data_IF_900495833854
#
_entry.id   IF_900495833854
#
_cell.length_a   1.000
_cell.length_b   1.000
_cell.length_c   1.000
_cell.angle_alpha   90.00
_cell.angle_beta   90.00
_cell.angle_gamma   90.00
#
_symmetry.space_group_name_H-M   'P 1'
#
loop_
_entity.id
_entity.type
_entity.pdbx_description
1 polymer ?
#
# COMPACT_ATOMS: atom_id res chain seq x y z
N UNK A 1 -4.58 -15.61 -42.98
CA UNK A 1 -5.39 -14.59 -42.81
C UNK A 1 -6.48 -14.83 -41.92
N UNK A 2 -6.68 -14.36 -40.53
CA UNK A 2 -7.69 -14.86 -39.92
C UNK A 2 -8.83 -14.21 -39.94
N UNK A 3 -10.03 -15.23 -40.79
CA UNK A 3 -11.63 -14.62 -41.03
C UNK A 3 -12.00 -13.65 -39.65
N UNK A 4 -12.26 -12.45 -40.09
CA UNK A 4 -13.06 -11.44 -39.07
C UNK A 4 -14.57 -12.13 -38.34
N UNK A 5 -15.13 -13.45 -39.37
CA UNK A 5 -15.84 -14.09 -38.19
C UNK A 5 -15.09 -15.22 -36.90
N UNK A 6 -13.75 -15.57 -37.22
CA UNK A 6 -13.14 -15.95 -36.43
C UNK A 6 -12.66 -15.36 -34.87
N UNK A 7 -12.32 -13.48 -35.19
CA UNK A 7 -12.49 -13.04 -34.67
C UNK A 7 -13.33 -12.87 -33.60
N UNK A 8 -14.87 -12.36 -34.06
CA UNK A 8 -16.13 -11.84 -33.96
C UNK A 8 -16.45 -13.22 -32.79
N UNK A 9 -16.31 -14.28 -33.39
CA UNK A 9 -16.61 -15.60 -32.74
C UNK A 9 -15.59 -15.99 -31.14
N UNK A 10 -14.23 -15.31 -31.39
CA UNK A 10 -13.22 -15.49 -29.94
C UNK A 10 -13.81 -14.08 -28.87
N UNK A 11 -14.00 -12.89 -29.66
CA UNK A 11 -14.27 -11.75 -28.64
C UNK A 11 -16.33 -12.55 -28.03
N UNK A 12 -17.10 -13.13 -28.92
CA UNK A 12 -18.40 -13.61 -28.17
C UNK A 12 -18.42 -14.69 -27.58
N UNK A 13 -17.17 -15.90 -26.95
CA UNK A 13 -16.72 -16.35 -26.63
C UNK A 13 -16.17 -15.92 -25.22
N UNK A 14 -15.40 -15.10 -25.16
CA UNK A 14 -14.51 -14.36 -23.97
C UNK A 14 -15.55 -13.35 -23.47
N UNK A 15 -16.36 -12.86 -24.13
CA UNK A 15 -17.95 -11.96 -23.59
C UNK A 15 -18.75 -13.03 -22.51
N UNK A 16 -18.85 -13.94 -23.40
CA UNK A 16 -19.83 -14.77 -22.90
C UNK A 16 -19.50 -16.02 -21.40
N UNK A 17 -18.03 -16.35 -21.80
CA UNK A 17 -17.11 -16.56 -20.70
C UNK A 17 -17.28 -15.58 -19.02
N UNK A 18 -16.94 -14.21 -19.84
CA UNK A 18 -16.91 -13.27 -18.66
C UNK A 18 -18.57 -12.56 -18.03
N UNK A 19 -19.52 -13.86 -18.93
CA UNK A 19 -20.86 -13.33 -18.06
C UNK A 19 -21.62 -14.35 -17.47
N UNK A 20 -20.85 -15.28 -17.00
CA UNK A 20 -21.57 -16.74 -16.45
C UNK A 20 -21.58 -17.36 -15.67
N UNK A 21 -20.59 -17.18 -15.30
CA UNK A 21 -19.00 -17.67 -14.22
C UNK A 21 -19.33 -16.79 -12.80
N UNK A 22 -20.08 -17.07 -11.54
CA UNK A 22 -19.69 -15.60 -10.90
C UNK A 22 -18.32 -15.05 -10.15
N UNK A 23 -18.53 -14.12 -10.60
CA UNK A 23 -17.07 -13.38 -10.38
C UNK A 23 -15.78 -13.51 -10.34
N UNK A 24 -15.20 -13.86 -10.81
CA UNK A 24 -13.71 -14.37 -11.14
C UNK A 24 -13.21 -12.84 -10.69
N UNK A 25 -13.16 -12.91 -9.45
CA UNK A 25 -12.46 -11.83 -8.57
C UNK A 25 -10.94 -11.77 -9.03
N UNK A 26 -10.29 -10.70 -9.91
CA UNK A 26 -9.15 -10.07 -10.75
C UNK A 26 -8.04 -10.27 -9.15
N UNK A 27 -6.98 -11.44 -9.64
CA UNK A 27 -6.11 -11.30 -8.32
C UNK A 27 -4.81 -10.60 -8.90
N UNK A 28 -5.31 -9.68 -9.94
CA UNK A 28 -4.05 -8.76 -10.27
C UNK A 28 -4.85 -7.36 -10.24
N UNK A 29 -3.48 -6.48 -9.94
CA UNK A 29 -3.60 -4.85 -9.59
C UNK A 29 -3.95 -4.32 -11.35
N UNK A 30 -5.02 -3.94 -11.11
CA UNK A 30 -4.68 -3.08 -12.35
C UNK A 30 -3.95 -1.78 -13.21
N UNK A 31 -3.24 -1.54 -11.74
CA UNK A 31 -2.37 -0.44 -11.99
C UNK A 31 -0.95 -0.37 -12.31
N UNK A 32 -0.70 -1.61 -11.56
CA UNK A 32 0.92 -2.53 -11.73
C UNK A 32 1.03 -4.01 -12.82
N UNK A 33 -0.25 -4.32 -12.61
CA UNK A 33 -0.33 -5.38 -13.70
C UNK A 33 0.21 -6.91 -13.00
N UNK A 34 0.27 -6.81 -11.74
CA UNK A 34 1.02 -8.07 -10.51
C UNK A 34 -0.01 -8.32 -10.00
N UNK A 35 -0.07 -9.55 -9.23
CA UNK A 35 -0.73 -10.25 -8.18
C UNK A 35 -0.45 -8.70 -7.22
N UNK A 36 -1.79 -9.24 -6.22
CA UNK A 36 -1.90 -8.10 -5.37
C UNK A 36 -0.64 -8.01 -4.64
N UNK A 37 -0.17 -6.96 -4.09
CA UNK A 37 0.21 -6.63 -2.71
C UNK A 37 -0.10 -5.56 -1.74
N UNK A 38 -0.99 -6.48 -0.88
CA UNK A 38 -1.61 -5.77 0.35
C UNK A 38 -2.86 -4.88 -0.14
N UNK A 39 -3.63 -5.90 -1.10
CA UNK A 39 -4.48 -5.04 -1.57
C UNK A 39 -5.37 -4.16 -0.60
N UNK A 40 -5.87 -3.18 -1.26
CA UNK A 40 -6.74 -1.70 -0.20
C UNK A 40 -7.74 -1.59 -1.45
N UNK A 41 -9.25 -1.41 -1.09
CA UNK A 41 -10.09 -1.22 -2.29
C UNK A 41 -10.38 0.58 -1.27
N UNK A 42 -10.79 1.21 -2.67
CA UNK A 42 -11.01 2.44 -2.73
C UNK A 42 -12.00 3.11 -2.39
N UNK A 43 -12.92 2.52 -1.79
CA UNK A 43 -13.76 3.39 -1.02
C UNK A 43 -15.10 2.11 -1.08
N UNK A 44 -16.14 2.44 -0.14
CA UNK A 44 -17.70 1.42 -0.42
C UNK A 44 -18.54 1.51 -1.88
N UNK A 45 -18.17 2.69 -1.95
CA UNK A 45 -18.86 2.65 -3.69
C UNK A 45 -18.19 2.66 -4.85
N UNK A 46 -16.70 2.45 -4.40
CA UNK A 46 -15.93 2.43 -5.06
C UNK A 46 -15.25 0.60 -4.79
N UNK A 47 -15.64 -0.31 -5.65
CA UNK A 47 -15.29 -1.60 -5.44
C UNK A 47 -14.17 -2.17 -6.09
N UNK A 48 -12.90 -0.96 -6.73
CA UNK A 48 -11.65 -1.12 -7.24
C UNK A 48 -10.51 -1.52 -6.17
N UNK A 49 -10.00 -2.72 -6.00
CA UNK A 49 -8.90 -3.07 -5.39
C UNK A 49 -7.63 -3.29 -5.91
N UNK A 50 -6.71 -2.25 -5.24
CA UNK A 50 -4.78 -2.13 -5.76
C UNK A 50 -4.33 -2.28 -4.98
N UNK A 51 -2.98 -2.18 -5.04
CA UNK A 51 -1.72 -2.47 -4.26
C UNK A 51 -1.60 -1.35 -3.40
N UNK A 52 -1.28 -1.89 -2.17
CA UNK A 52 -0.66 -0.33 -1.00
C UNK A 52 0.02 0.17 -1.75
N UNK A 53 1.30 -0.13 -2.37
CA UNK A 53 2.36 0.98 -3.08
C UNK A 53 1.77 1.73 -4.15
N UNK A 54 0.96 1.30 -4.94
CA UNK A 54 0.45 1.48 -6.21
C UNK A 54 -0.34 2.96 -5.77
N UNK A 55 -1.47 2.91 -4.40
CA UNK A 55 -2.26 3.22 -4.39
C UNK A 55 -1.67 4.43 -3.23
N UNK A 56 -0.58 4.47 -2.70
CA UNK A 56 0.42 5.12 -1.98
C UNK A 56 0.96 6.33 -3.49
N UNK A 57 1.21 5.85 -4.46
CA UNK A 57 1.81 6.43 -6.05
C UNK A 57 1.30 7.12 -6.08
N UNK A 58 -0.12 6.58 -6.56
CA UNK A 58 -1.27 7.19 -6.84
C UNK A 58 -1.65 8.74 -6.19
N UNK A 59 -1.94 8.54 -5.10
CA UNK A 59 -2.25 9.62 -4.05
C UNK A 59 -0.79 10.43 -4.02
N UNK A 60 0.33 9.82 -4.13
CA UNK A 60 1.42 11.09 -4.36
C UNK A 60 1.33 12.02 -5.76
N UNK A 61 1.05 11.14 -6.75
CA UNK A 61 1.66 12.21 -8.05
C UNK A 61 0.61 12.87 -8.75
N UNK A 62 0.12 13.73 -7.83
CA UNK A 62 -0.44 15.13 -8.08
C UNK A 62 1.57 15.96 -8.26
N UNK A 63 1.27 16.99 -9.66
CA UNK A 63 2.45 17.77 -9.74
C UNK A 63 1.98 19.15 -9.41
N UNK A 64 2.82 19.61 -8.18
CA UNK A 64 2.79 20.55 -7.93
C UNK A 64 3.24 21.85 -9.19
N UNK A 65 4.06 21.47 -10.34
CA UNK A 65 4.91 22.22 -11.18
C UNK A 65 3.37 22.24 -12.58
N UNK A 66 1.89 22.10 -12.32
CA UNK A 66 1.72 22.07 -14.19
C UNK A 66 0.86 23.40 -13.68
N UNK A 67 1.16 24.01 -15.22
CA UNK A 67 1.23 25.95 -15.11
C UNK A 67 -0.15 25.92 -15.11
N UNK A 68 -0.68 27.21 -14.39
CA UNK A 68 -1.66 28.00 -13.97
C UNK A 68 -3.07 28.15 -15.13
N UNK A 69 -2.78 27.69 -16.05
CA UNK A 69 -3.45 28.34 -17.58
C UNK A 69 -4.07 26.85 -17.79
N UNK A 70 -4.36 25.66 -17.16
CA UNK A 70 -4.99 24.47 -17.03
C UNK A 70 -5.90 24.11 -16.17
N UNK A 71 -7.35 24.50 -16.41
CA UNK A 71 -8.23 24.08 -15.58
C UNK A 71 -7.94 22.49 -15.03
N UNK A 72 -7.90 22.25 -13.53
CA UNK A 72 -8.01 20.89 -12.99
C UNK A 72 -9.32 20.38 -13.24
N UNK A 73 -9.63 20.09 -13.90
CA UNK A 73 -10.86 19.05 -14.03
C UNK A 73 -10.77 17.97 -13.17
N UNK A 74 -9.43 17.51 -12.77
CA UNK A 74 -8.88 15.41 -12.39
C UNK A 74 -8.77 16.25 -10.47
N UNK A 75 -9.59 15.79 -9.77
CA UNK A 75 -9.32 15.37 -8.83
C UNK A 75 -8.16 15.16 -8.31
N UNK A 76 -7.11 15.70 -6.99
CA UNK A 76 -6.23 15.16 -6.65
C UNK A 76 -6.17 13.63 -6.21
N UNK A 77 -7.52 13.25 -5.14
CA UNK A 77 -7.89 11.96 -4.45
C UNK A 77 -9.25 11.07 -4.94
N UNK A 78 -8.77 11.31 -6.71
CA UNK A 78 -9.95 10.36 -7.79
C UNK A 78 -9.29 8.70 -7.78
N UNK A 79 -9.90 7.75 -7.60
CA UNK A 79 -9.50 6.09 -7.96
C UNK A 79 -8.81 6.36 -9.44
N UNK A 80 -7.79 5.41 -9.17
CA UNK A 80 -7.11 5.24 -10.44
C UNK A 80 -7.52 4.74 -11.94
N UNK A 81 -8.81 4.03 -11.65
CA UNK A 81 -9.63 3.24 -12.67
C UNK A 81 -10.81 4.00 -12.81
N UNK A 82 -11.76 4.49 -12.02
CA UNK A 82 -12.57 4.90 -11.83
C UNK A 82 -13.02 6.21 -12.04
N UNK A 83 -11.86 6.69 -11.16
CA UNK A 83 -12.18 8.46 -10.96
C UNK A 83 -13.11 8.75 -9.90
N UNK A 84 -13.58 7.84 -8.83
CA UNK A 84 -14.33 8.35 -7.80
C UNK A 84 -13.66 9.46 -6.97
N UNK A 85 -14.16 10.55 -6.58
CA UNK A 85 -13.64 11.08 -5.46
C UNK A 85 -13.62 11.04 -3.93
N UNK A 86 -14.96 10.29 -4.18
CA UNK A 86 -15.13 9.30 -2.44
C UNK A 86 -14.34 8.17 -2.14
N UNK A 87 -13.62 8.33 -1.02
CA UNK A 87 -12.31 7.40 -0.37
C UNK A 87 -13.04 7.15 0.66
N UNK A 88 -12.65 5.81 1.29
CA UNK A 88 -12.90 4.70 2.69
C UNK A 88 -11.77 3.84 2.37
N UNK A 89 -10.91 3.67 2.12
CA UNK A 89 -9.78 2.99 1.83
C UNK A 89 -9.74 2.20 3.20
N UNK A 90 -9.85 0.69 2.60
CA UNK A 90 -10.26 -0.62 3.36
C UNK A 90 -8.95 -1.65 3.23
N UNK A 91 -8.96 -2.45 4.04
CA UNK A 91 -7.78 -3.44 3.46
C UNK A 91 -9.14 -4.43 2.93
N UNK A 92 -8.52 -4.72 2.26
CA UNK A 92 -9.18 -6.50 1.09
C UNK A 92 -9.01 -7.65 1.78
N UNK A 93 -9.20 -7.51 3.11
CA UNK A 93 -9.06 -9.07 3.82
C UNK A 93 -9.78 -10.42 3.33
N UNK A 94 -10.75 -10.11 2.29
CA UNK A 94 -11.44 -11.49 1.42
C UNK A 94 -10.51 -11.65 0.37
N UNK A 95 -9.89 -10.60 -0.35
CA UNK A 95 -8.95 -10.60 -0.99
C UNK A 95 -7.63 -11.13 -0.87
N UNK A 96 -6.99 -11.16 0.32
CA UNK A 96 -5.93 -11.21 0.69
C UNK A 96 -6.49 -13.25 0.86
N UNK A 97 -7.11 -13.43 1.79
CA UNK A 97 -7.60 -14.91 2.14
C UNK A 97 -7.59 -15.45 0.32
N UNK A 98 -8.45 -15.00 -0.14
CA UNK A 98 -8.40 -15.75 -1.35
C UNK A 98 -7.27 -16.16 -2.16
N UNK A 99 -6.18 -14.94 -2.82
CA UNK A 99 -5.01 -15.00 -2.41
C UNK A 99 -4.13 -16.30 -2.16
N UNK A 100 -3.89 -16.22 -0.71
CA UNK A 100 -3.73 -16.90 -0.08
C UNK A 100 -4.05 -18.51 -0.22
N UNK A 101 -5.31 -18.75 0.08
CA UNK A 101 -6.20 -20.15 -0.40
C UNK A 101 -5.69 -20.59 -1.85
N UNK A 102 -5.22 -20.13 -2.75
CA UNK A 102 -4.93 -20.44 -3.91
C UNK A 102 -3.56 -20.59 -3.92
N UNK A 103 -2.71 -20.10 -3.58
CA UNK A 103 -1.73 -19.75 -3.61
C UNK A 103 -0.94 -19.01 -4.33
N UNK A 104 -1.66 -18.07 -4.52
CA UNK A 104 -1.53 -16.64 -5.71
C UNK A 104 -0.51 -15.74 -4.64
N UNK A 105 0.95 -15.64 -4.96
CA UNK A 105 2.14 -14.99 -3.98
C UNK A 105 1.95 -13.76 -5.26
N UNK A 106 1.91 -12.73 -4.47
CA UNK A 106 2.78 -11.54 -5.03
C UNK A 106 4.37 -11.56 -5.89
N UNK A 107 3.72 -11.47 -6.76
CA UNK A 107 5.01 -11.54 -8.12
C UNK A 107 6.09 -10.43 -7.58
N UNK A 108 7.22 -10.21 -6.19
CA UNK A 108 7.96 -9.63 -6.01
C UNK A 108 8.95 -10.86 -5.36
N UNK A 109 10.14 -10.26 -5.76
CA UNK A 109 11.59 -10.56 -5.13
C UNK A 109 11.37 -10.12 -3.43
N UNK A 110 11.68 -11.10 -2.73
CA UNK A 110 11.94 -11.20 -1.09
C UNK A 110 12.44 -9.59 -0.54
N UNK A 111 13.46 -9.03 -1.57
CA UNK A 111 14.65 -7.60 -1.43
C UNK A 111 13.06 -6.63 -1.65
N UNK A 112 12.73 -6.50 -2.16
CA UNK A 112 11.61 -5.83 -2.77
C UNK A 112 10.23 -5.64 -1.82
N UNK A 113 10.34 -7.08 -1.49
CA UNK A 113 9.17 -7.10 -0.18
C UNK A 113 9.45 -6.59 0.86
N UNK A 114 10.62 -6.45 1.26
CA UNK A 114 10.76 -6.33 2.94
C UNK A 114 11.75 -4.84 2.76
N UNK A 115 11.79 -4.34 1.43
CA UNK A 115 12.36 -2.93 1.31
C UNK A 115 10.95 -2.13 1.05
N UNK A 116 9.38 -2.60 1.02
CA UNK A 116 8.31 -2.07 1.28
C UNK A 116 7.68 -2.27 2.57
N UNK A 117 8.01 -3.28 3.38
CA UNK A 117 7.43 -3.58 4.67
C UNK A 117 7.91 -2.75 5.45
N UNK A 118 9.79 -2.10 5.58
CA UNK A 118 10.41 -1.11 6.24
C UNK A 118 9.86 0.22 6.34
N UNK A 119 9.59 0.63 5.11
CA UNK A 119 9.21 1.85 4.66
C UNK A 119 7.38 2.01 5.11
N UNK A 120 6.64 1.31 4.67
CA UNK A 120 5.60 1.43 5.14
C UNK A 120 5.08 1.14 7.11
N UNK A 121 6.09 0.52 7.36
CA UNK A 121 5.93 0.46 9.39
C UNK A 121 6.86 1.80 9.48
N UNK A 122 7.96 2.36 8.97
CA UNK A 122 8.00 3.83 9.53
C UNK A 122 7.00 4.62 8.97
N UNK A 123 5.92 4.43 8.26
CA UNK A 123 5.13 5.42 7.63
C UNK A 123 3.91 5.20 8.97
N UNK A 124 3.66 4.06 9.49
CA UNK A 124 2.59 3.73 10.36
C UNK A 124 3.41 4.67 11.75
N UNK A 125 4.26 4.34 12.00
CA UNK A 125 5.19 4.39 13.39
C UNK A 125 5.56 6.06 13.40
N UNK A 126 5.14 7.21 12.15
CA UNK A 126 4.79 8.42 12.11
C UNK A 126 3.10 8.75 12.31
N UNK A 127 2.34 7.58 12.46
CA UNK A 127 1.12 8.06 12.79
C UNK A 127 1.05 7.98 14.49
N UNK A 128 1.91 7.16 15.05
CA UNK A 128 1.81 7.23 16.55
C UNK A 128 2.72 8.18 17.04
N UNK A 129 3.87 8.17 16.66
CA UNK A 129 5.29 9.38 17.10
C UNK A 129 4.78 10.35 16.45
N UNK A 130 4.49 11.67 17.64
CA UNK A 130 4.03 13.11 16.61
C UNK A 130 5.19 13.83 16.09
N UNK A 131 6.50 13.37 16.73
CA UNK A 131 7.72 14.10 17.02
C UNK A 131 8.32 13.43 15.54
N UNK A 132 7.82 12.43 15.10
CA UNK A 132 8.68 11.73 13.93
C UNK A 132 7.95 12.47 12.76
N UNK A 133 8.63 12.32 11.54
CA UNK A 133 8.88 13.16 10.30
C UNK A 133 8.50 11.94 9.39
N UNK A 134 7.04 12.32 8.90
CA UNK A 134 6.29 11.25 7.51
C UNK A 134 7.09 11.79 6.73
N UNK A 135 8.12 10.98 5.84
CA UNK A 135 7.80 11.65 4.45
C UNK A 135 7.57 10.61 3.57
N UNK A 136 6.56 11.30 3.27
CA UNK A 136 5.15 10.78 2.02
C UNK A 136 5.86 10.05 0.68
N UNK A 137 7.12 10.39 -0.01
CA UNK A 137 7.12 9.90 -1.14
C UNK A 137 8.45 8.90 -1.02
N UNK A 138 7.66 7.81 -1.79
CA UNK A 138 8.36 6.06 -1.47
C UNK A 138 9.97 6.22 -2.11
N UNK A 139 10.19 6.85 -3.12
CA UNK A 139 11.13 6.72 -3.97
C UNK A 139 11.77 7.73 -3.74
N UNK A 140 11.60 8.51 -2.23
CA UNK A 140 12.71 9.58 -1.73
C UNK A 140 14.01 8.82 -1.29
N UNK A 141 15.07 9.58 -1.41
CA UNK A 141 16.59 9.36 -0.94
C UNK A 141 16.62 9.17 0.22
N UNK A 142 16.11 9.42 1.16
CA UNK A 142 15.77 8.89 2.74
C UNK A 142 15.04 7.80 3.16
N UNK A 143 14.13 7.70 2.40
CA UNK A 143 13.35 6.28 2.40
C UNK A 143 14.00 5.30 1.32
N UNK A 144 15.78 5.39 1.03
CA UNK A 144 16.02 4.18 0.40
C UNK A 144 17.00 3.43 1.58
N UNK A 145 16.64 2.04 1.15
CA UNK A 145 16.62 0.74 2.07
C UNK A 145 18.05 0.01 1.34
N UNK A 146 18.97 -0.14 2.45
CA UNK A 146 20.27 -1.11 2.21
C UNK A 146 20.04 -2.40 3.12
N UNK A 147 20.24 -4.04 2.37
CA UNK A 147 20.34 -4.80 2.68
C UNK A 147 21.73 -5.11 3.91
N UNK A 148 21.82 -5.11 4.80
CA UNK A 148 23.12 -5.54 5.34
C UNK A 148 23.12 -6.49 5.90
N UNK A 149 24.45 -7.43 5.58
CA UNK A 149 24.73 -8.42 6.07
C UNK A 149 25.40 -8.76 7.54
N UNK A 150 23.93 -8.51 8.05
CA UNK A 150 23.99 -9.09 9.80
C UNK A 150 24.08 -10.58 9.99
N UNK A 151 25.66 -10.80 10.48
CA UNK A 151 25.46 -11.95 11.69
C UNK A 151 24.46 -12.02 12.44
N UNK A 152 22.99 -12.07 12.60
CA UNK A 152 22.33 -12.25 13.75
C UNK A 152 23.05 -13.88 14.27
N UNK A 153 23.90 -13.03 15.37
CA UNK A 153 24.13 -14.20 16.19
C UNK A 153 23.24 -14.46 16.99
N UNK A 154 22.72 -15.73 17.19
CA UNK A 154 21.49 -16.05 18.15
C UNK A 154 20.96 -15.38 19.53
N UNK A 155 20.55 -14.22 18.96
CA UNK A 155 19.95 -13.41 19.79
C UNK A 155 18.60 -13.97 20.60
N UNK A 156 18.90 -14.39 21.92
CA UNK A 156 17.52 -15.00 22.54
C UNK A 156 16.41 -14.27 22.61
N UNK A 157 16.20 -12.30 22.60
CA UNK A 157 15.35 -12.29 22.98
C UNK A 157 14.39 -12.66 22.20
N UNK A 158 12.66 -12.23 22.61
CA UNK A 158 11.61 -13.12 21.81
C UNK A 158 11.32 -12.04 20.98
N UNK A 159 10.56 -12.53 19.68
CA UNK A 159 10.12 -11.57 18.82
C UNK A 159 8.90 -10.88 18.86
N UNK A 160 8.65 -9.59 18.24
CA UNK A 160 7.31 -8.82 19.29
C UNK A 160 6.18 -9.73 19.43
N UNK A 161 5.56 -9.63 20.69
CA UNK A 161 4.37 -10.52 21.05
C UNK A 161 3.23 -9.68 20.20
N UNK A 162 1.78 -10.38 19.47
CA UNK A 162 0.47 -10.23 18.75
C UNK A 162 0.00 -9.35 19.48
N UNK A 163 0.03 -9.02 20.94
CA UNK A 163 -0.99 -8.51 21.58
C UNK A 163 0.07 -6.87 21.11
N UNK A 164 0.92 -6.25 21.33
CA UNK A 164 1.75 -4.99 20.98
C UNK A 164 1.19 -4.78 19.48
N UNK A 165 1.08 -5.23 18.42
CA UNK A 165 0.96 -5.50 16.98
C UNK A 165 -0.54 -5.19 17.52
N UNK A 166 -1.65 -5.93 17.70
CA UNK A 166 -2.78 -5.57 17.65
C UNK A 166 -3.18 -4.19 18.56
N UNK A 167 -2.20 -3.77 19.30
CA UNK A 167 -2.12 -2.28 20.14
C UNK A 167 -1.52 -1.02 19.13
N UNK A 168 -0.80 -1.51 18.34
CA UNK A 168 -0.43 -0.58 17.49
C UNK A 168 -1.42 -0.29 16.19
N UNK A 169 -2.12 -1.51 15.87
CA UNK A 169 -2.90 -1.48 14.75
C UNK A 169 -4.04 -0.50 15.34
N UNK A 170 -4.60 -0.72 16.61
CA UNK A 170 -5.71 0.62 17.71
C UNK A 170 -4.94 1.85 17.51
N UNK A 171 -3.96 2.11 18.00
CA UNK A 171 -3.73 3.40 17.71
C UNK A 171 -3.62 4.12 16.41
N UNK A 172 -3.48 3.49 15.43
CA UNK A 172 -3.83 3.85 13.85
C UNK A 172 -5.14 4.00 13.89
N UNK A 173 -5.97 3.17 13.76
CA UNK A 173 -7.55 3.51 13.44
C UNK A 173 -8.29 4.55 14.56
N UNK A 174 -7.30 5.42 15.60
CA UNK A 174 -8.07 6.72 16.11
C UNK A 174 -8.59 7.51 14.88
N UNK A 175 -9.92 7.90 14.77
CA UNK A 175 -9.94 9.05 13.65
C UNK A 175 -9.59 10.39 13.56
N UNK A 176 -8.06 10.17 12.62
CA UNK A 176 -7.92 12.03 12.27
C UNK A 176 -9.28 12.50 12.35
N UNK A 177 -9.07 13.81 12.75
CA UNK A 177 -10.29 14.55 12.32
C UNK A 177 -10.05 15.35 10.56
N UNK A 178 -11.33 15.00 10.04
CA UNK A 178 -11.16 15.23 8.85
C UNK A 178 -11.23 17.07 8.38
N UNK A 179 -9.86 17.38 7.88
CA UNK A 179 -10.19 19.17 7.74
C UNK A 179 -10.97 18.99 6.46
N UNK A 180 -11.81 19.39 6.40
CA UNK A 180 -12.61 19.70 4.95
C UNK A 180 -12.28 21.16 4.45
N UNK A 181 -10.98 21.09 4.45
CA UNK A 181 -10.35 22.48 3.30
C UNK A 181 -10.01 22.28 1.48
N UNK A 182 -10.65 23.05 0.77
CA UNK A 182 -10.67 22.58 -0.61
C UNK A 182 -9.36 22.20 -1.44
N UNK A 183 -8.07 23.04 -0.02
CA UNK A 183 -6.92 23.04 -0.77
C UNK A 183 -6.23 21.86 -1.18
N UNK A 184 -6.14 21.56 -2.71
CA UNK A 184 -5.39 20.62 -2.78
C UNK A 184 -4.42 19.66 -2.13
N UNK A 185 -3.35 20.61 -1.21
CA UNK A 185 -2.64 19.72 -0.94
C UNK A 185 -2.89 19.45 0.53
N UNK A 186 -3.90 19.52 1.35
CA UNK A 186 -4.40 19.49 2.80
C UNK A 186 -5.42 17.88 1.94
N UNK A 187 -5.63 18.30 0.83
CA UNK A 187 -6.47 16.40 0.38
C UNK A 187 -5.78 15.63 0.19
N UNK A 188 -4.62 15.77 -0.78
CA UNK A 188 -3.81 14.64 -0.94
C UNK A 188 -3.27 14.72 0.94
N UNK A 189 -3.06 15.31 1.43
CA UNK A 189 -2.29 15.11 3.04
C UNK A 189 -3.32 14.07 3.57
N UNK A 190 -4.49 14.44 3.83
CA UNK A 190 -5.83 13.41 4.20
C UNK A 190 -5.93 12.28 3.74
N UNK A 191 -5.63 11.60 2.61
CA UNK A 191 -6.48 10.84 1.63
C UNK A 191 -5.13 9.95 2.22
N UNK A 192 -3.79 10.23 2.29
CA UNK A 192 -2.20 9.33 2.96
C UNK A 192 -2.38 9.50 4.11
N UNK A 193 -2.55 10.00 5.10
CA UNK A 193 -3.11 10.06 6.35
C UNK A 193 -4.20 8.89 6.19
N UNK A 194 -5.16 9.11 5.59
CA UNK A 194 -6.38 7.66 5.75
C UNK A 194 -5.98 6.53 5.82
N UNK A 195 -5.30 6.31 4.31
CA UNK A 195 -4.82 5.05 4.17
C UNK A 195 -3.87 4.72 5.35
N UNK A 196 -2.84 5.44 5.63
CA UNK A 196 -2.01 4.93 6.50
C UNK A 196 -2.74 4.29 7.63
N UNK A 197 -3.81 4.78 8.09
CA UNK A 197 -4.32 4.56 9.77
C UNK A 197 -5.25 3.76 9.15
N UNK A 198 -5.00 2.81 7.91
CA UNK A 198 -5.91 1.58 7.47
C UNK A 198 -4.87 0.32 7.41
N UNK A 199 -3.50 0.49 7.31
CA UNK A 199 -2.80 -0.17 7.04
C UNK A 199 -2.54 -1.40 8.47
N UNK A 200 -2.73 -2.85 7.64
CA UNK A 200 -2.67 -3.77 8.93
C UNK A 200 -1.47 -3.87 9.45
N UNK A 201 -0.61 -3.42 10.40
CA UNK A 201 1.34 -3.25 10.58
C UNK A 201 1.64 -5.21 11.00
N UNK A 202 0.93 -5.73 11.34
CA UNK A 202 0.45 -6.80 11.63
C UNK A 202 0.60 -7.69 10.56
N UNK A 203 0.83 -7.13 9.05
CA UNK A 203 0.50 -7.89 7.89
C UNK A 203 2.27 -7.38 7.12
N UNK A 204 2.97 -6.15 7.85
CA UNK A 204 4.20 -5.85 7.39
C UNK A 204 5.00 -6.90 8.48
N UNK A 205 4.87 -7.48 8.94
CA UNK A 205 5.70 -8.75 9.62
C UNK A 205 6.21 -9.24 8.20
N UNK A 206 7.77 -9.60 8.49
CA UNK A 206 8.18 -10.51 7.50
C UNK A 206 10.04 -10.04 7.50
N UNK A 207 10.21 -11.40 8.04
CA UNK A 207 12.13 -11.03 7.71
C UNK A 207 13.22 -10.15 7.59
N UNK A 208 12.74 -9.10 8.55
CA UNK A 208 13.26 -7.86 8.45
C UNK A 208 14.75 -7.92 8.82
N UNK A 209 15.29 -9.00 8.99
CA UNK A 209 16.65 -9.50 9.57
C UNK A 209 17.60 -8.38 9.51
N UNK A 210 17.80 -8.31 7.84
CA UNK A 210 18.99 -7.51 7.18
C UNK A 210 18.23 -6.35 6.38
N UNK A 211 17.20 -5.56 6.59
CA UNK A 211 16.58 -4.52 5.97
C UNK A 211 16.80 -2.86 6.76
N UNK A 212 17.31 -2.32 6.58
CA UNK A 212 17.99 -1.11 7.61
C UNK A 212 17.56 0.26 6.38
N UNK A 213 17.40 1.17 6.71
CA UNK A 213 17.34 2.46 6.07
C UNK A 213 18.79 2.81 6.28
N UNK A 214 19.17 3.21 5.09
CA UNK A 214 20.24 3.97 4.66
C UNK A 214 20.67 4.86 5.55
N UNK A 215 19.88 6.24 5.91
CA UNK A 215 19.71 7.24 6.55
C UNK A 215 20.23 7.21 8.37
N UNK A 216 20.57 7.21 8.82
CA UNK A 216 21.24 6.70 9.80
C UNK A 216 20.09 7.38 11.20
N UNK A 217 19.56 8.78 10.54
CA UNK A 217 18.41 9.37 11.60
C UNK A 217 17.22 8.28 11.47
N UNK A 218 16.90 8.49 10.47
CA UNK A 218 15.62 7.47 10.46
C UNK A 218 15.78 5.88 10.56
N UNK A 219 16.65 5.35 10.36
CA UNK A 219 17.28 4.13 10.99
C UNK A 219 16.79 3.99 12.32
N UNK A 220 17.29 4.92 13.26
CA UNK A 220 17.85 5.81 14.32
C UNK A 220 16.18 5.68 14.93
N UNK A 221 15.63 6.27 14.63
CA UNK A 221 14.02 6.69 14.92
C UNK A 221 13.59 5.35 14.79
N UNK A 222 13.71 4.47 13.79
CA UNK A 222 12.76 3.34 13.79
C UNK A 222 13.26 2.51 14.63
N UNK A 223 14.48 2.35 15.16
CA UNK A 223 14.84 1.40 16.64
C UNK A 223 14.46 1.88 17.97
N UNK A 224 14.58 2.83 17.70
CA UNK A 224 14.24 3.52 19.29
C UNK A 224 12.68 3.39 19.66
N UNK A 225 11.53 3.71 18.42
CA UNK A 225 9.89 3.61 18.62
C UNK A 225 9.82 1.92 18.50
N UNK A 226 10.15 1.10 17.57
CA UNK A 226 10.17 0.32 17.38
C UNK A 226 11.57 -0.92 17.99
N UNK A 227 11.89 -1.19 19.27
CA UNK A 227 12.90 -1.94 18.80
C UNK A 227 12.75 -3.42 18.94
N UNK A 228 13.71 -4.17 18.38
CA UNK A 228 13.98 -5.69 17.18
C UNK A 228 12.88 -5.58 16.20
N UNK A 229 12.48 -4.74 15.72
CA UNK A 229 11.66 -4.71 14.32
C UNK A 229 12.17 -5.88 13.16
N UNK A 230 13.85 -5.81 13.21
CA UNK A 230 14.17 -6.70 12.66
C UNK A 230 14.12 -8.11 12.94
N UNK A 231 13.21 -8.42 14.10
CA UNK A 231 12.36 -9.73 14.09
C UNK A 231 11.09 -10.08 14.27
N UNK A 232 10.55 -8.99 13.59
CA UNK A 232 9.44 -9.12 12.71
C UNK A 232 9.39 -10.22 11.30
#
# INVERSE_FOLDING_TARGET
>A
MTSLTNFKRQMEHYVQRHNNDGSMKSTVCPVCTRPFYLPFRWGKECPHTVCLECLWKSLQAYDENRRPSQPSHDPITACPICRSTEYEFEFDEEMEQYMLTNSIDPERTSKEYQALHIRFLYICMCGVNPDSVMIVDLDDELNKVVFADRDLSSSSEPAIPDALLVSFDTQLKTPQPKNFNDDPTDQKINALLNLRDHIPVRKLRGHLQRVQFAAPNMQGELVYNIPNYYKW
#
